data_IF_609932373679
#
_entry.id   IF_609932373679
#
_cell.length_a   1.000
_cell.length_b   1.000
_cell.length_c   1.000
_cell.angle_alpha   90.00
_cell.angle_beta   90.00
_cell.angle_gamma   90.00
#
_symmetry.space_group_name_H-M   'P 1'
#
loop_
_entity.id
_entity.type
_entity.pdbx_description
1 polymer ?
#
# COMPACT_ATOMS: atom_id res chain seq x y z
N UNK A 1 62.71 37.51 16.64
CA UNK A 1 62.36 36.40 17.92
C UNK A 1 61.76 35.09 18.49
N UNK A 2 61.72 34.27 18.60
CA UNK A 2 62.81 32.61 18.23
C UNK A 2 62.34 31.22 17.74
N UNK A 3 62.91 31.21 16.62
CA UNK A 3 63.12 29.85 17.01
C UNK A 3 62.88 28.46 17.18
N UNK A 4 62.39 27.35 16.55
CA UNK A 4 62.86 26.14 16.64
C UNK A 4 62.15 24.85 15.67
N UNK A 5 62.28 24.35 14.90
CA UNK A 5 63.03 23.12 14.75
C UNK A 5 62.55 21.92 15.19
N UNK A 6 62.04 20.75 14.27
CA UNK A 6 63.46 19.88 14.06
C UNK A 6 62.39 18.82 12.98
N UNK A 7 63.15 18.11 11.74
CA UNK A 7 63.06 17.35 11.03
C UNK A 7 63.78 16.06 10.78
N UNK A 8 63.88 14.96 9.94
CA UNK A 8 63.24 13.53 10.11
C UNK A 8 64.26 12.50 10.57
N UNK A 9 64.26 11.61 10.71
CA UNK A 9 65.00 10.30 11.01
C UNK A 9 64.71 9.46 9.70
N UNK A 10 66.10 8.86 9.51
CA UNK A 10 66.37 7.30 8.29
C UNK A 10 66.46 6.61 8.73
N UNK A 11 65.85 5.31 8.13
CA UNK A 11 66.06 3.81 7.81
C UNK A 11 67.21 3.25 7.69
N UNK A 12 67.72 2.02 8.61
CA UNK A 12 68.56 1.09 7.81
C UNK A 12 68.49 -0.34 9.07
N UNK A 13 68.48 -1.63 9.47
CA UNK A 13 68.80 -2.48 8.16
C UNK A 13 68.35 -4.12 8.58
N UNK A 14 68.40 -5.19 7.43
CA UNK A 14 68.49 -6.46 7.69
C UNK A 14 67.71 -7.49 8.72
N UNK A 15 67.18 -8.24 8.10
CA UNK A 15 67.84 -10.05 7.28
C UNK A 15 66.93 -10.62 6.58
N UNK A 16 67.24 -11.34 5.83
CA UNK A 16 66.28 -12.51 5.01
C UNK A 16 66.51 -13.86 5.93
N UNK A 17 65.18 -14.35 5.56
CA UNK A 17 64.78 -15.89 4.95
C UNK A 17 63.59 -16.33 4.55
N UNK A 18 63.60 -17.38 3.62
CA UNK A 18 62.87 -17.98 2.49
C UNK A 18 62.01 -19.16 4.19
N UNK A 19 60.84 -19.53 3.73
CA UNK A 19 60.10 -20.34 2.89
C UNK A 19 58.59 -21.42 3.06
N UNK A 20 57.86 -21.04 2.13
CA UNK A 20 57.17 -22.22 1.95
C UNK A 20 56.18 -22.90 3.39
N UNK A 21 55.09 -22.49 2.94
CA UNK A 21 53.76 -23.83 3.02
C UNK A 21 52.33 -23.13 2.86
N UNK A 22 51.98 -23.62 1.49
CA UNK A 22 50.42 -23.42 1.12
C UNK A 22 50.15 -24.55 2.36
N UNK A 23 49.03 -23.98 3.39
CA UNK A 23 48.34 -25.38 3.95
C UNK A 23 46.29 -24.71 3.94
N UNK A 24 46.02 -25.51 3.23
CA UNK A 24 44.12 -25.05 3.25
C UNK A 24 44.21 -25.70 4.19
N UNK A 25 43.47 -24.82 5.28
CA UNK A 25 42.47 -24.75 5.87
C UNK A 25 41.22 -24.45 5.62
N UNK A 26 40.53 -24.56 5.22
CA UNK A 26 38.87 -24.70 4.71
C UNK A 26 38.41 -24.59 6.30
N UNK A 27 38.39 -22.94 7.13
CA UNK A 27 37.24 -23.12 8.09
C UNK A 27 35.92 -22.78 7.22
N UNK A 28 35.41 -24.36 7.86
CA UNK A 28 33.99 -24.55 7.69
C UNK A 28 33.29 -23.52 8.83
N UNK A 29 32.58 -23.11 8.11
CA UNK A 29 31.80 -21.90 9.03
C UNK A 29 30.76 -22.43 9.06
N UNK A 30 30.58 -23.60 10.11
CA UNK A 30 29.59 -24.17 10.59
C UNK A 30 28.31 -23.14 11.68
N UNK A 31 27.65 -22.87 10.51
CA UNK A 31 26.58 -21.23 10.81
C UNK A 31 25.45 -22.29 12.19
N UNK A 32 25.87 -21.90 13.10
CA UNK A 32 25.12 -22.47 14.39
C UNK A 32 23.73 -21.69 14.48
N UNK A 33 22.92 -22.62 13.45
CA UNK A 33 21.32 -22.31 12.88
C UNK A 33 20.75 -22.02 14.29
N UNK A 34 20.94 -21.17 15.23
CA UNK A 34 20.33 -20.71 16.26
C UNK A 34 18.75 -20.68 16.11
N UNK A 35 18.08 -21.90 16.67
CA UNK A 35 16.70 -22.16 16.41
C UNK A 35 15.55 -21.09 17.21
N UNK A 36 14.83 -20.60 16.27
CA UNK A 36 13.87 -19.24 17.25
C UNK A 36 13.33 -19.84 18.64
N UNK A 37 13.33 -19.90 19.37
CA UNK A 37 12.31 -19.07 20.83
C UNK A 37 10.98 -19.67 19.80
N UNK A 38 10.29 -19.76 20.26
CA UNK A 38 8.16 -20.23 20.50
C UNK A 38 7.91 -18.30 20.65
N UNK A 39 8.49 -17.57 21.45
CA UNK A 39 7.82 -16.51 20.70
C UNK A 39 7.98 -15.43 19.83
N UNK A 40 9.43 -15.73 19.56
CA UNK A 40 9.97 -15.08 17.77
C UNK A 40 9.15 -15.93 16.59
N UNK A 41 9.08 -17.54 17.01
CA UNK A 41 8.22 -17.62 15.94
C UNK A 41 6.73 -17.19 15.65
N UNK A 42 5.86 -17.22 16.77
CA UNK A 42 4.80 -16.84 16.65
C UNK A 42 4.65 -15.03 16.09
N UNK A 43 5.45 -14.67 16.84
CA UNK A 43 5.99 -12.75 16.00
C UNK A 43 6.01 -12.76 14.47
N UNK A 44 6.89 -13.73 13.93
CA UNK A 44 7.19 -14.05 12.72
C UNK A 44 6.14 -14.39 12.07
N UNK A 45 5.20 -15.44 12.54
CA UNK A 45 4.23 -16.12 12.04
C UNK A 45 3.03 -14.64 11.28
N UNK A 46 2.82 -14.32 12.65
CA UNK A 46 1.94 -12.86 12.60
C UNK A 46 2.37 -11.83 11.58
N UNK A 47 3.87 -11.76 11.44
CA UNK A 47 4.15 -10.82 10.76
C UNK A 47 4.16 -11.16 8.85
N UNK A 48 4.79 -12.70 9.04
CA UNK A 48 4.07 -12.94 7.45
C UNK A 48 3.07 -12.91 7.32
N UNK A 49 1.73 -13.19 8.34
CA UNK A 49 0.62 -13.21 8.00
C UNK A 49 -0.25 -12.12 7.61
N UNK A 50 0.24 -10.38 8.19
CA UNK A 50 -0.26 -9.54 7.87
C UNK A 50 0.70 -8.95 6.73
N UNK A 51 1.82 -9.09 6.45
CA UNK A 51 2.32 -8.76 4.86
C UNK A 51 1.86 -9.74 3.80
N UNK A 52 1.24 -11.29 3.94
CA UNK A 52 0.50 -11.77 2.81
C UNK A 52 -0.68 -11.18 2.70
N UNK A 53 -1.67 -10.13 3.56
CA UNK A 53 -2.87 -9.74 3.43
C UNK A 53 -2.62 -8.13 2.82
N UNK A 54 -1.58 -7.43 3.35
CA UNK A 54 -1.17 -6.39 3.01
C UNK A 54 -0.91 -6.72 1.06
N UNK A 55 -0.28 -7.89 0.44
CA UNK A 55 -0.30 -7.89 -0.68
C UNK A 55 -1.48 -8.31 -1.39
N UNK A 56 -2.38 -9.33 -1.00
CA UNK A 56 -3.72 -9.24 -1.05
C UNK A 56 -4.57 -8.14 -1.52
N UNK A 57 -4.61 -7.05 -0.50
CA UNK A 57 -5.09 -5.69 -0.55
C UNK A 57 -4.81 -5.29 -1.57
N UNK A 58 -3.43 -4.74 -1.95
CA UNK A 58 -2.85 -3.70 -3.10
C UNK A 58 -3.26 -4.80 -4.19
N UNK A 59 -3.29 -5.92 -4.11
CA UNK A 59 -3.92 -6.48 -5.70
C UNK A 59 -5.28 -6.36 -6.09
N UNK A 60 -5.88 -6.24 -5.14
CA UNK A 60 -7.63 -5.85 -5.13
C UNK A 60 -7.34 -4.63 -5.39
N UNK A 61 -6.68 -3.85 -4.74
CA UNK A 61 -6.54 -1.79 -5.35
C UNK A 61 -6.44 -1.83 -6.80
N UNK A 62 -5.36 -2.33 -7.12
CA UNK A 62 -5.06 -2.52 -8.09
C UNK A 62 -5.59 -2.66 -9.37
N UNK A 63 -6.51 -4.15 -9.36
CA UNK A 63 -7.59 -4.70 -10.01
C UNK A 63 -8.74 -3.31 -10.39
N UNK A 64 -8.86 -2.60 -9.24
CA UNK A 64 -10.19 -1.58 -9.39
C UNK A 64 -9.85 0.44 -9.93
N UNK A 65 -8.18 0.20 -9.93
CA UNK A 65 -7.88 1.34 -10.76
C UNK A 65 -8.58 1.73 -12.17
N UNK A 66 -8.87 0.25 -12.90
CA UNK A 66 -9.52 0.32 -13.84
C UNK A 66 -11.06 -0.35 -14.08
N UNK A 67 -11.80 -0.17 -15.29
CA UNK A 67 -13.41 -0.97 -14.66
C UNK A 67 -13.69 -2.34 -14.56
N UNK A 68 -14.20 -2.13 -13.44
CA UNK A 68 -14.22 -3.49 -13.39
C UNK A 68 -15.73 -4.42 -13.66
N UNK A 69 -16.20 -5.66 -13.66
CA UNK A 69 -17.72 -5.73 -13.14
C UNK A 69 -18.23 -5.84 -11.73
N UNK A 70 -19.50 -6.09 -11.82
CA UNK A 70 -20.57 -5.94 -10.92
C UNK A 70 -19.78 -6.56 -9.45
N UNK A 71 -19.34 -7.94 -10.40
CA UNK A 71 -19.16 -9.03 -9.36
C UNK A 71 -17.72 -9.17 -8.45
N UNK A 72 -16.58 -8.53 -9.40
CA UNK A 72 -15.74 -8.07 -8.68
C UNK A 72 -15.47 -6.76 -7.91
N UNK A 73 -16.12 -6.05 -8.14
CA UNK A 73 -16.57 -4.76 -6.91
C UNK A 73 -17.23 -5.10 -5.66
N UNK A 74 -17.97 -6.28 -5.91
CA UNK A 74 -18.82 -6.97 -4.60
C UNK A 74 -17.62 -7.98 -4.10
N UNK A 75 -17.07 -8.63 -4.34
CA UNK A 75 -15.75 -9.23 -3.99
C UNK A 75 -14.58 -8.70 -3.34
N UNK A 76 -14.26 -7.41 -3.57
CA UNK A 76 -12.97 -6.96 -3.52
C UNK A 76 -13.44 -6.42 -2.16
N UNK A 77 -14.70 -6.10 -1.31
CA UNK A 77 -15.27 -5.40 0.29
C UNK A 77 -14.33 -6.61 1.38
N UNK A 78 -14.38 -7.82 0.89
CA UNK A 78 -13.38 -8.65 1.57
C UNK A 78 -11.84 -8.19 1.91
N UNK A 79 -11.56 -7.78 0.98
CA UNK A 79 -10.08 -7.54 0.69
C UNK A 79 -9.54 -5.92 0.46
N UNK A 80 -10.41 -4.98 1.21
CA UNK A 80 -10.64 -3.61 0.93
C UNK A 80 -10.52 -3.42 2.26
N UNK A 81 -9.98 -1.68 2.68
CA UNK A 81 -10.44 -1.26 3.73
C UNK A 81 -11.19 0.27 3.37
N UNK A 82 -12.24 0.81 4.14
CA UNK A 82 -12.44 2.00 3.94
C UNK A 82 -11.69 3.00 3.16
N UNK A 83 -10.60 2.94 3.97
CA UNK A 83 -9.22 4.38 3.22
C UNK A 83 -8.79 3.50 1.86
N UNK A 84 -8.61 2.09 1.99
CA UNK A 84 -8.27 2.20 0.47
C UNK A 84 -9.19 2.27 -0.64
N UNK A 85 -10.27 2.06 -0.01
CA UNK A 85 -11.16 2.73 -1.50
C UNK A 85 -11.31 4.36 -1.52
N UNK A 86 -10.92 4.88 -0.56
CA UNK A 86 -10.30 6.28 -0.98
C UNK A 86 -9.37 6.57 -2.15
N UNK A 87 -8.04 5.78 -1.92
CA UNK A 87 -7.18 5.61 -2.67
C UNK A 87 -7.60 4.99 -4.14
N UNK A 88 -8.32 4.66 -3.97
CA UNK A 88 -8.90 4.15 -5.58
C UNK A 88 -9.54 4.78 -6.07
N UNK A 89 -10.38 5.49 -5.48
CA UNK A 89 -11.38 6.98 -5.96
C UNK A 89 -10.07 7.88 -6.38
N UNK A 90 -9.31 7.93 -5.80
CA UNK A 90 -7.72 9.41 -6.02
C UNK A 90 -7.41 8.39 -7.17
N UNK A 91 -6.70 7.74 -7.30
CA UNK A 91 -6.02 6.88 -8.46
C UNK A 91 -6.86 6.91 -9.53
N UNK A 92 -7.89 6.76 -9.63
CA UNK A 92 -9.58 6.68 -10.91
C UNK A 92 -9.68 7.98 -11.11
N UNK A 93 -9.67 8.99 -10.68
CA UNK A 93 -9.73 10.23 -11.05
C UNK A 93 -8.31 10.80 -11.22
N UNK A 94 -7.22 10.36 -11.38
CA UNK A 94 -6.10 10.67 -11.32
C UNK A 94 -6.01 10.38 -12.83
N UNK A 95 -6.01 9.62 -13.47
CA UNK A 95 -6.55 8.71 -14.52
C UNK A 95 -7.62 9.24 -15.35
N UNK A 96 -8.33 10.50 -14.85
CA UNK A 96 -9.74 11.23 -15.41
C UNK A 96 -10.69 9.94 -15.24
N UNK A 97 -10.91 8.98 -14.78
CA UNK A 97 -12.15 7.92 -14.59
C UNK A 97 -12.98 8.18 -14.05
N UNK A 98 -14.16 8.44 -14.06
CA UNK A 98 -15.55 8.54 -12.75
C UNK A 98 -14.62 7.26 -11.45
N UNK A 99 -15.07 7.79 -10.56
CA UNK A 99 -14.45 7.36 -9.05
C UNK A 99 -15.48 5.90 -8.44
N UNK A 100 -16.46 5.58 -9.26
CA UNK A 100 -16.81 4.35 -9.05
C UNK A 100 -16.90 3.16 -9.96
N UNK A 101 -15.94 2.25 -9.50
CA UNK A 101 -15.31 1.26 -10.03
C UNK A 101 -15.97 0.40 -11.29
N UNK A 102 -17.28 0.74 -11.45
CA UNK A 102 -17.95 -0.44 -12.32
C UNK A 102 -18.28 0.63 -13.43
N UNK A 103 -17.67 2.02 -13.75
CA UNK A 103 -17.98 2.92 -14.48
C UNK A 103 -16.76 3.29 -15.17
N UNK A 104 -17.52 3.23 -16.70
CA UNK A 104 -16.19 3.44 -17.39
C UNK A 104 -16.03 4.97 -18.31
N UNK A 105 -17.06 5.98 -17.57
CA UNK A 105 -16.95 7.26 -18.14
C UNK A 105 -16.23 8.18 -17.40
N UNK A 106 -15.76 9.40 -18.07
CA UNK A 106 -14.81 9.77 -17.07
C UNK A 106 -15.89 10.76 -16.29
N UNK A 107 -14.84 11.13 -15.45
CA UNK A 107 -15.41 12.38 -14.09
C UNK A 107 -15.75 13.62 -14.68
N UNK A 108 -16.66 13.70 -14.00
CA UNK A 108 -16.97 15.51 -14.61
C UNK A 108 -16.43 16.73 -14.25
N UNK A 109 -16.24 17.76 -15.08
CA UNK A 109 -15.17 18.83 -15.13
C UNK A 109 -16.28 20.16 -14.31
N UNK A 110 -16.35 19.57 -13.01
CA UNK A 110 -17.44 20.83 -12.00
C UNK A 110 -16.15 22.31 -12.09
N UNK A 111 -16.21 23.41 -12.22
CA UNK A 111 -15.93 24.32 -11.68
C UNK A 111 -16.17 24.54 -10.54
N UNK A 112 -15.38 25.50 -9.38
CA UNK A 112 -15.77 25.74 -8.30
C UNK A 112 -16.08 24.86 -7.25
N UNK A 113 -15.58 25.23 -6.10
CA UNK A 113 -16.10 24.44 -4.88
C UNK A 113 -17.91 23.71 -3.98
N UNK A 114 -18.41 25.30 -4.48
CA UNK A 114 -19.56 25.16 -3.69
C UNK A 114 -20.88 25.35 -4.70
N UNK A 115 -21.93 24.78 -4.68
CA UNK A 115 -23.19 25.28 -5.15
C UNK A 115 -24.51 25.41 -4.53
N UNK A 116 -24.99 26.71 -4.95
CA UNK A 116 -26.20 27.21 -4.24
C UNK A 116 -27.14 26.89 -4.90
N UNK A 117 -28.45 26.83 -3.73
CA UNK A 117 -29.39 26.41 -3.72
C UNK A 117 -30.36 27.44 -3.26
N UNK A 118 -30.99 28.03 -4.33
CA UNK A 118 -31.79 29.29 -3.94
C UNK A 118 -32.87 28.59 -3.05
N UNK A 119 -33.89 27.75 -3.37
CA UNK A 119 -34.90 26.94 -2.86
C UNK A 119 -35.04 26.96 -1.35
N UNK A 120 -33.40 26.48 -0.84
CA UNK A 120 -33.66 26.12 0.19
C UNK A 120 -32.81 26.77 1.05
N UNK A 121 -32.09 27.89 0.54
CA UNK A 121 -31.44 29.36 0.55
C UNK A 121 -29.71 28.07 1.45
N UNK A 122 -29.58 27.25 0.84
CA UNK A 122 -28.04 26.56 1.37
C UNK A 122 -27.00 26.69 0.34
N UNK A 123 -25.87 26.35 0.63
CA UNK A 123 -24.65 26.13 -0.10
C UNK A 123 -24.25 25.08 0.51
N UNK A 124 -23.78 23.87 -0.51
CA UNK A 124 -23.59 22.97 -0.67
C UNK A 124 -21.88 22.87 -1.29
N UNK A 125 -21.04 22.06 -0.24
CA UNK A 125 -19.41 21.82 -0.90
C UNK A 125 -20.37 20.50 -1.95
N UNK A 126 -19.51 20.50 -2.90
CA UNK A 126 -19.21 19.59 -4.36
C UNK A 126 -18.64 19.27 -4.47
N UNK A 127 -17.39 19.10 -3.83
CA UNK A 127 -15.76 18.78 -4.08
C UNK A 127 -15.84 17.15 -3.96
N UNK A 128 -16.50 16.43 -3.53
CA UNK A 128 -17.07 14.95 -3.28
C UNK A 128 -17.38 14.84 -4.92
N UNK A 129 -18.37 15.25 -5.15
CA UNK A 129 -18.84 14.87 -6.49
C UNK A 129 -18.31 14.85 -8.26
N UNK A 130 -17.26 15.90 -8.08
CA UNK A 130 -16.51 16.22 -9.23
C UNK A 130 -15.08 14.52 -9.08
N UNK A 131 -15.46 14.00 -8.33
CA UNK A 131 -14.64 12.75 -8.63
C UNK A 131 -15.71 11.26 -9.57
N UNK A 132 -16.98 12.37 -9.77
CA UNK A 132 -18.02 11.17 -10.31
C UNK A 132 -18.64 11.65 -11.61
N UNK A 133 -19.09 10.75 -12.70
CA UNK A 133 -18.99 11.15 -13.31
C UNK A 133 -20.80 11.99 -13.65
N UNK A 134 -21.43 11.33 -12.26
CA UNK A 134 -22.97 11.76 -12.37
C UNK A 134 -23.17 11.86 -10.32
N UNK A 135 -24.17 12.32 -10.15
CA UNK A 135 -24.78 12.18 -8.19
C UNK A 135 -25.70 10.60 -8.59
N UNK A 136 -25.65 9.98 -9.33
CA UNK A 136 -25.91 8.70 -9.29
C UNK A 136 -24.94 7.43 -9.12
N UNK A 137 -23.63 7.92 -9.64
CA UNK A 137 -22.26 7.36 -9.24
C UNK A 137 -21.56 7.66 -8.31
N UNK A 138 -21.51 8.77 -7.44
CA UNK A 138 -21.49 9.26 -6.37
C UNK A 138 -21.96 8.24 -5.07
N UNK A 139 -23.44 8.15 -5.49
CA UNK A 139 -24.47 7.57 -4.26
C UNK A 139 -24.39 6.43 -4.40
N UNK A 140 -24.49 5.71 -5.26
CA UNK A 140 -23.99 4.21 -5.78
C UNK A 140 -22.27 3.62 -5.27
N UNK A 141 -21.29 4.62 -5.11
CA UNK A 141 -19.59 5.14 -4.66
C UNK A 141 -19.98 4.62 -3.20
N UNK A 142 -20.73 5.84 -2.28
CA UNK A 142 -20.83 6.09 -1.13
C UNK A 142 -21.34 4.92 -0.56
N UNK A 143 -22.75 4.48 -1.17
CA UNK A 143 -23.32 3.00 -0.68
C UNK A 143 -22.39 1.88 -0.61
N UNK A 144 -21.47 1.95 -1.84
CA UNK A 144 -21.19 0.59 -1.22
C UNK A 144 -19.49 1.07 -0.27
N UNK A 145 -18.83 2.10 -0.44
CA UNK A 145 -18.19 2.85 0.57
C UNK A 145 -19.04 2.45 1.84
N UNK A 146 -19.80 2.48 2.67
CA UNK A 146 -20.50 3.23 3.70
C UNK A 146 -20.50 1.14 4.55
N UNK A 147 -20.25 -0.10 3.79
CA UNK A 147 -20.46 -1.34 3.98
C UNK A 147 -19.20 -1.85 3.75
N UNK A 148 -18.44 -1.11 3.80
CA UNK A 148 -16.98 -1.70 3.81
C UNK A 148 -16.39 -1.70 5.43
N UNK A 149 -15.95 -3.13 5.76
CA UNK A 149 -15.55 -2.85 7.48
C UNK A 149 -14.31 -2.55 7.34
N UNK A 150 -14.01 -2.28 8.78
CA UNK A 150 -12.66 -1.32 9.19
C UNK A 150 -12.14 -2.50 9.95
N UNK A 151 -12.26 -3.34 10.17
CA UNK A 151 -11.28 -5.15 10.72
C UNK A 151 -10.57 -5.08 9.68
N UNK A 152 -8.66 -5.22 9.90
CA UNK A 152 -8.14 -5.37 9.52
C UNK A 152 -8.06 -7.36 8.75
N UNK A 153 -7.42 -6.98 7.67
CA UNK A 153 -7.88 -8.21 7.05
C UNK A 153 -7.19 -9.25 7.17
N UNK A 154 -6.36 -10.10 7.97
CA UNK A 154 -5.92 -10.79 8.64
C UNK A 154 -6.43 -11.15 9.76
N UNK A 155 -7.81 -10.10 10.64
CA UNK A 155 -8.52 -10.96 11.56
C UNK A 155 -10.40 -11.23 10.97
N UNK A 156 -10.22 -11.05 9.44
CA UNK A 156 -11.52 -11.44 9.23
C UNK A 156 -11.80 -12.86 9.00
N UNK A 157 -12.82 -13.48 9.12
CA UNK A 157 -13.33 -14.96 8.54
C UNK A 157 -14.07 -14.35 7.44
N UNK A 158 -12.97 -15.39 6.43
CA UNK A 158 -13.21 -15.01 4.79
C UNK A 158 -14.28 -16.35 4.52
N UNK A 159 -14.54 -17.45 5.25
CA UNK A 159 -15.48 -18.10 4.44
C UNK A 159 -16.76 -17.81 4.95
N UNK A 160 -16.99 -16.79 6.52
CA UNK A 160 -18.36 -16.45 6.59
C UNK A 160 -18.58 -14.90 5.91
N UNK A 161 -17.83 -14.84 5.19
CA UNK A 161 -18.12 -13.32 4.78
C UNK A 161 -19.38 -12.93 4.49
N UNK A 162 -19.98 -11.92 5.36
CA UNK A 162 -21.03 -11.14 4.91
C UNK A 162 -21.00 -10.14 3.58
N UNK A 163 -21.74 -10.98 2.49
CA UNK A 163 -21.61 -9.80 1.39
C UNK A 163 -22.25 -9.09 1.03
N UNK A 164 -21.93 -7.88 0.20
CA UNK A 164 -21.86 -6.32 0.37
C UNK A 164 -22.79 -6.26 -0.88
N UNK A 165 -23.59 -5.35 -1.38
CA UNK A 165 -24.14 -4.95 -2.26
C UNK A 165 -23.65 -3.95 -3.18
N UNK A 166 -24.05 -3.82 -4.66
CA UNK A 166 -23.56 -2.93 -5.18
C UNK A 166 -24.28 -2.43 -6.33
N UNK A 167 -24.95 -1.32 -6.36
CA UNK A 167 -25.72 -0.29 -7.37
C UNK A 167 -25.63 -0.75 -8.58
N UNK A 168 -26.08 -1.65 -9.50
CA UNK A 168 -25.62 -1.51 -10.67
C UNK A 168 -25.50 -0.18 -11.66
N UNK A 169 -25.34 0.08 -12.52
CA UNK A 169 -25.32 1.12 -13.32
C UNK A 169 -26.80 1.52 -14.05
N UNK A 170 -27.64 2.61 -13.85
CA UNK A 170 -28.46 2.50 -14.36
C UNK A 170 -28.46 3.15 -16.01
N UNK A 171 -29.49 2.42 -17.12
CA UNK A 171 -29.28 2.64 -18.39
C UNK A 171 -29.38 3.87 -18.87
#
# INVERSE_FOLDING_TARGET
>A
MSTSEKKPRKIQKRKSKKNDNIDSQTRSSQTNQTKLTKKQQLIKQSLETRKHFEQLSLEWQEKLYETVSLGILRDSAKFILPHHYQEIIEERNASKMCGYPICSKPKQVIQGQYRISYHERKIYDISELKNYCSTICFASSKFFFTQLSDEPLYLRDLQNWKPVDVIPLGG
#
